data_IF_084387326542
#
_entry.id   IF_084387326542
#
_cell.length_a   1.000
_cell.length_b   1.000
_cell.length_c   1.000
_cell.angle_alpha   90.00
_cell.angle_beta   90.00
_cell.angle_gamma   90.00
#
_symmetry.space_group_name_H-M   'P 1'
#
loop_
_entity.id
_entity.type
_entity.pdbx_description
1 polymer ?
#
# COMPACT_ATOMS: atom_id res chain seq x y z
N UNK A 1 26.88 6.48 33.00
CA UNK A 1 27.63 6.44 31.44
C UNK A 1 26.83 5.07 30.60
N UNK A 2 27.15 3.84 31.08
CA UNK A 2 26.22 2.91 30.27
C UNK A 2 25.00 3.20 30.38
N UNK A 3 24.42 3.52 30.18
CA UNK A 3 22.87 3.61 30.11
C UNK A 3 22.88 4.69 28.69
N UNK A 4 23.88 5.80 28.96
CA UNK A 4 23.44 6.81 27.89
C UNK A 4 24.09 6.43 26.60
N UNK A 5 25.61 5.31 27.26
CA UNK A 5 26.05 4.64 25.61
C UNK A 5 25.11 4.12 24.83
N UNK A 6 23.96 2.91 25.82
CA UNK A 6 22.71 2.51 24.90
C UNK A 6 21.81 3.12 24.16
N UNK A 7 21.69 3.90 24.75
CA UNK A 7 20.48 5.26 24.22
C UNK A 7 21.31 5.92 22.94
N UNK A 8 22.36 5.90 22.67
CA UNK A 8 23.01 6.53 21.79
C UNK A 8 23.11 5.48 20.29
N UNK A 9 23.47 4.20 20.39
CA UNK A 9 23.50 3.53 20.34
C UNK A 9 22.44 2.93 19.64
N UNK A 10 21.02 3.09 20.65
CA UNK A 10 20.19 2.23 19.82
C UNK A 10 19.11 3.46 18.82
N UNK A 11 19.64 4.51 19.22
CA UNK A 11 19.09 5.83 18.29
C UNK A 11 19.74 5.83 16.88
N UNK A 12 21.39 5.39 16.77
CA UNK A 12 21.87 4.85 15.60
C UNK A 12 21.38 3.93 14.78
N UNK A 13 20.88 2.02 15.53
CA UNK A 13 20.27 1.94 14.97
C UNK A 13 19.04 1.86 14.30
N UNK A 14 18.56 2.45 15.35
CA UNK A 14 17.15 2.92 14.55
C UNK A 14 17.06 3.41 13.61
N UNK A 15 18.34 4.32 13.21
CA UNK A 15 18.12 5.39 12.05
C UNK A 15 19.08 4.60 10.86
N UNK A 16 19.73 3.86 10.89
CA UNK A 16 20.41 2.80 9.63
C UNK A 16 19.12 2.10 9.28
N UNK A 17 18.82 1.36 10.16
CA UNK A 17 17.37 0.69 10.09
C UNK A 17 16.51 1.17 8.99
N UNK A 18 15.62 2.18 9.47
CA UNK A 18 14.87 3.11 8.87
C UNK A 18 15.46 3.39 7.40
N UNK A 19 16.65 3.94 7.24
CA UNK A 19 17.52 4.46 5.92
C UNK A 19 17.59 3.12 4.96
N UNK A 20 17.75 1.78 5.61
CA UNK A 20 17.90 0.62 5.23
C UNK A 20 16.69 0.20 4.15
N UNK A 21 15.90 0.20 5.41
CA UNK A 21 14.27 0.29 4.85
C UNK A 21 13.98 1.31 3.42
N UNK A 22 13.97 2.64 3.90
CA UNK A 22 13.70 3.44 2.26
C UNK A 22 14.46 2.97 1.26
N UNK A 23 15.83 2.22 1.80
CA UNK A 23 16.24 2.35 0.00
C UNK A 23 15.82 1.05 -0.26
N UNK A 24 16.15 0.06 0.36
CA UNK A 24 15.45 -0.81 -0.20
C UNK A 24 14.10 -0.81 -1.04
N UNK A 25 13.04 -0.33 -0.69
CA UNK A 25 11.67 -0.22 -0.51
C UNK A 25 11.64 0.80 -1.93
N UNK A 26 12.84 1.85 -2.38
CA UNK A 26 12.43 2.40 -3.40
C UNK A 26 13.11 1.58 -4.85
N UNK A 27 14.45 0.81 -4.16
CA UNK A 27 14.71 -0.09 -5.34
C UNK A 27 14.00 -1.23 -5.58
N UNK A 28 13.33 -2.03 -4.93
CA UNK A 28 12.38 -2.94 -5.22
C UNK A 28 11.02 -2.43 -6.10
N UNK A 29 10.71 -0.90 -5.37
CA UNK A 29 9.61 -0.71 -6.38
C UNK A 29 9.60 0.10 -7.46
N UNK A 30 11.19 0.16 -8.07
CA UNK A 30 11.73 1.06 -9.07
C UNK A 30 11.44 -0.21 -9.50
N UNK A 31 12.40 -1.44 -9.19
CA UNK A 31 12.39 -2.50 -10.54
C UNK A 31 11.17 -3.00 -10.51
N UNK A 32 10.30 -3.41 -9.61
CA UNK A 32 8.56 -3.52 -10.27
C UNK A 32 8.17 -2.59 -11.19
N UNK A 33 8.33 -1.42 -11.08
CA UNK A 33 8.08 -0.47 -11.98
C UNK A 33 8.24 -1.07 -13.42
N UNK A 34 9.40 -1.14 -13.49
CA UNK A 34 10.46 -1.33 -14.78
C UNK A 34 9.81 -2.95 -15.48
N UNK A 35 9.68 -3.62 -14.51
CA UNK A 35 9.26 -5.06 -14.96
C UNK A 35 7.82 -4.52 -15.76
N UNK A 36 6.89 -4.51 -15.28
CA UNK A 36 5.61 -3.94 -15.55
C UNK A 36 5.61 -3.02 -16.88
N UNK A 37 6.11 -1.82 -16.87
CA UNK A 37 6.92 -1.39 -18.07
C UNK A 37 7.19 -2.02 -19.53
N UNK A 38 8.23 -2.62 -19.01
CA UNK A 38 8.71 -3.42 -19.69
C UNK A 38 7.92 -4.78 -20.47
N UNK A 39 6.92 -5.52 -19.66
CA UNK A 39 5.85 -6.39 -20.15
C UNK A 39 4.73 -5.76 -20.72
N UNK A 40 4.41 -4.37 -20.36
CA UNK A 40 3.38 -3.58 -20.88
C UNK A 40 3.95 -3.40 -22.36
N UNK A 41 5.26 -3.19 -22.94
CA UNK A 41 5.59 -2.67 -24.15
C UNK A 41 5.10 -3.80 -25.33
N UNK A 42 5.62 -5.24 -24.83
CA UNK A 42 5.56 -6.18 -25.29
C UNK A 42 4.04 -6.87 -25.58
N UNK A 43 3.10 -6.34 -25.12
CA UNK A 43 1.68 -6.50 -24.70
C UNK A 43 1.35 -6.02 -26.44
N UNK A 44 0.56 -6.83 -26.97
CA UNK A 44 -0.45 -6.72 -27.57
C UNK A 44 -1.33 -5.15 -27.90
N UNK A 45 -1.38 -4.42 -29.49
CA UNK A 45 -2.25 -3.26 -29.31
C UNK A 45 -3.73 -3.55 -28.61
N UNK A 46 -4.28 -4.86 -28.89
CA UNK A 46 -5.49 -5.00 -28.54
C UNK A 46 -6.03 -5.04 -27.07
N UNK A 47 -4.83 -5.89 -26.51
CA UNK A 47 -4.70 -5.37 -24.99
C UNK A 47 -4.63 -4.42 -24.15
N UNK A 48 -3.29 -3.39 -24.85
CA UNK A 48 -3.57 -2.14 -24.40
C UNK A 48 -4.87 -0.87 -25.08
N UNK A 49 -5.59 -1.46 -26.12
CA UNK A 49 -6.67 -1.40 -26.37
C UNK A 49 -8.26 -1.08 -25.51
N UNK A 50 -8.09 -2.61 -24.19
CA UNK A 50 -8.66 -2.81 -23.58
C UNK A 50 -9.29 -2.72 -22.23
N UNK A 51 -7.62 -2.77 -21.83
CA UNK A 51 -7.12 -1.72 -20.93
C UNK A 51 -7.05 -0.26 -20.48
N UNK A 52 -7.74 0.20 -19.27
CA UNK A 52 -8.31 1.27 -19.48
C UNK A 52 -6.97 2.23 -18.44
N UNK A 53 -7.15 3.37 -19.43
CA UNK A 53 -5.75 4.51 -18.88
C UNK A 53 -5.58 4.17 -17.59
N UNK A 54 -6.67 4.84 -16.25
CA UNK A 54 -7.35 4.65 -15.58
C UNK A 54 -5.75 3.19 -14.64
N UNK A 55 -6.66 1.67 -15.28
CA UNK A 55 -6.22 0.52 -15.00
C UNK A 55 -4.71 0.50 -14.65
N UNK A 56 -3.85 0.88 -16.15
CA UNK A 56 -2.63 0.97 -16.36
C UNK A 56 -1.83 2.11 -15.36
N UNK A 57 -2.18 3.14 -15.34
CA UNK A 57 -1.27 3.92 -13.64
C UNK A 57 -1.46 3.73 -12.88
N UNK A 58 -2.50 3.02 -12.33
CA UNK A 58 -3.36 2.51 -11.21
C UNK A 58 -1.94 0.77 -11.07
N UNK A 59 -1.49 0.52 -11.88
CA UNK A 59 -1.08 -1.25 -11.90
C UNK A 59 0.62 -0.74 -12.15
N UNK A 60 0.81 0.66 -12.96
CA UNK A 60 2.24 1.16 -12.53
C UNK A 60 2.16 1.77 -11.35
N UNK A 61 2.01 2.70 -11.14
CA UNK A 61 2.11 3.92 -9.59
C UNK A 61 1.76 2.99 -8.34
N UNK A 62 0.62 2.70 -7.93
CA UNK A 62 0.28 2.60 -6.66
C UNK A 62 0.27 0.81 -6.50
N UNK A 63 0.19 0.02 -7.76
CA UNK A 63 0.36 -1.73 -6.79
C UNK A 63 1.75 -1.84 -6.61
N UNK A 64 2.89 -1.02 -7.24
CA UNK A 64 4.71 -1.49 -6.43
C UNK A 64 4.49 -0.96 -5.37
N UNK A 65 3.94 0.12 -4.77
CA UNK A 65 4.14 0.68 -3.67
C UNK A 65 3.03 0.30 -2.83
N UNK A 66 2.02 -0.22 -2.82
CA UNK A 66 0.99 -0.99 -1.78
C UNK A 66 2.27 -2.25 -1.98
N UNK A 67 2.05 -3.11 -2.62
CA UNK A 67 3.00 -3.95 -2.29
C UNK A 67 4.56 -4.04 -1.78
N UNK A 68 5.13 -3.03 -2.05
CA UNK A 68 6.49 -3.12 -1.12
C UNK A 68 5.91 -2.76 0.29
N UNK A 69 5.00 -1.85 0.40
CA UNK A 69 4.58 -1.70 1.95
C UNK A 69 4.11 -2.97 2.71
N UNK A 70 3.31 -3.33 2.04
CA UNK A 70 3.13 -4.80 2.63
C UNK A 70 4.40 -5.88 3.07
N UNK A 71 5.12 -5.91 1.86
CA UNK A 71 6.62 -6.59 2.50
C UNK A 71 7.28 -6.67 3.21
N UNK A 72 7.55 -5.06 3.18
CA UNK A 72 8.65 -4.67 3.60
C UNK A 72 8.19 -4.33 5.57
N UNK A 73 7.05 -3.71 5.45
CA UNK A 73 6.45 -3.56 7.40
C UNK A 73 5.94 -5.14 7.83
N UNK A 74 5.03 -6.03 6.83
CA UNK A 74 4.89 -7.16 7.20
C UNK A 74 6.02 -8.22 7.39
N UNK A 75 7.16 -8.13 6.61
CA UNK A 75 8.14 -9.34 6.98
C UNK A 75 9.03 -8.78 7.87
N UNK A 76 9.58 -7.64 7.87
CA UNK A 76 10.78 -7.19 8.72
C UNK A 76 10.14 -7.03 9.98
N UNK A 77 8.72 -6.42 10.04
CA UNK A 77 7.76 -6.70 11.93
C UNK A 77 7.58 -7.87 12.11
N UNK A 78 7.04 -8.85 11.18
CA UNK A 78 7.00 -10.83 11.69
C UNK A 78 8.49 -11.15 11.95
N UNK A 79 9.72 -10.97 11.16
CA UNK A 79 10.67 -11.10 11.56
C UNK A 79 11.47 -10.86 13.02
N UNK A 80 11.21 -9.64 13.13
CA UNK A 80 11.51 -8.99 14.58
C UNK A 80 10.77 -8.73 15.59
N UNK A 81 9.48 -9.37 15.47
CA UNK A 81 8.89 -9.84 16.48
C UNK A 81 8.65 -11.47 17.06
N UNK A 82 9.23 -12.24 15.68
CA UNK A 82 9.04 -13.62 16.41
C UNK A 82 10.67 -13.65 16.78
N UNK A 83 11.16 -13.04 16.96
CA UNK A 83 12.94 -13.18 17.41
C UNK A 83 12.76 -12.52 18.48
N UNK A 84 11.94 -11.56 18.87
CA UNK A 84 11.85 -11.45 20.12
C UNK A 84 10.92 -12.15 21.52
N UNK A 85 9.84 -12.37 20.62
CA UNK A 85 9.02 -13.50 21.22
C UNK A 85 9.57 -15.05 21.46
N UNK A 86 10.65 -15.42 20.64
CA UNK A 86 11.92 -16.73 21.16
C UNK A 86 12.44 -16.05 22.16
N UNK A 87 12.53 -14.83 22.57
CA UNK A 87 13.73 -14.52 23.44
C UNK A 87 12.43 -14.52 24.65
N UNK A 88 11.52 -13.73 24.69
CA UNK A 88 10.82 -13.91 25.77
C UNK A 88 10.77 -15.28 26.31
N UNK A 89 9.87 -15.82 25.56
CA UNK A 89 9.78 -17.54 25.80
C UNK A 89 11.02 -18.31 26.52
N UNK A 90 11.94 -17.99 26.42
CA UNK A 90 12.94 -18.74 26.86
C UNK A 90 13.68 -17.36 28.69
N UNK A 91 13.29 -16.41 28.32
CA UNK A 91 13.50 -15.89 29.38
C UNK A 91 12.60 -16.05 30.80
N UNK A 92 11.43 -15.78 30.60
CA UNK A 92 10.49 -15.98 31.10
C UNK A 92 9.39 -17.44 30.81
N UNK A 93 10.07 -18.49 31.34
CA UNK A 93 9.67 -19.76 31.05
C UNK A 93 7.82 -19.96 31.36
N UNK A 94 7.61 -19.58 32.27
CA UNK A 94 6.34 -19.55 32.83
C UNK A 94 5.43 -18.69 32.51
N UNK A 95 5.69 -17.59 31.77
CA UNK A 95 4.75 -15.91 31.42
C UNK A 95 4.92 -16.55 30.01
N UNK A 96 6.07 -16.44 29.11
CA UNK A 96 6.29 -16.99 28.10
C UNK A 96 5.57 -17.82 27.18
N UNK A 97 5.21 -18.84 28.01
CA UNK A 97 3.71 -19.98 27.17
C UNK A 97 2.68 -19.51 27.08
N UNK A 98 2.04 -18.58 27.61
CA UNK A 98 1.19 -17.25 27.41
C UNK A 98 1.13 -16.79 26.02
N UNK A 99 2.30 -15.97 26.14
CA UNK A 99 2.79 -15.60 24.77
C UNK A 99 2.45 -16.19 23.37
N UNK A 100 2.92 -17.63 24.07
CA UNK A 100 2.86 -18.38 22.56
C UNK A 100 1.35 -19.26 22.11
N UNK A 101 0.99 -19.11 23.26
CA UNK A 101 -0.71 -19.47 22.83
C UNK A 101 -1.56 -18.29 22.42
N UNK A 102 -0.84 -16.89 22.65
CA UNK A 102 -1.63 -15.72 22.19
C UNK A 102 -1.31 -15.46 20.46
N UNK A 103 -0.47 -15.64 20.22
CA UNK A 103 0.34 -15.91 18.63
C UNK A 103 -0.32 -16.73 17.46
N UNK A 104 -1.43 -17.93 17.96
CA UNK A 104 -2.34 -18.93 17.05
C UNK A 104 -3.31 -18.26 16.96
N UNK A 105 -3.67 -17.79 18.34
CA UNK A 105 -5.18 -17.08 18.42
C UNK A 105 -5.26 -15.83 17.97
N UNK A 106 -4.66 -14.75 17.47
CA UNK A 106 -4.32 -14.02 16.77
C UNK A 106 -4.30 -14.26 14.90
N UNK A 107 -3.31 -15.02 15.00
CA UNK A 107 -3.63 -15.73 13.30
C UNK A 107 -4.87 -16.77 12.85
N UNK A 108 -5.07 -17.34 13.95
CA UNK A 108 -6.58 -17.59 13.09
C UNK A 108 -7.59 -16.44 13.43
N UNK A 109 -7.93 -15.29 13.99
CA UNK A 109 -8.57 -14.61 14.25
C UNK A 109 -8.40 -14.16 12.43
N UNK A 110 -7.02 -13.27 12.09
CA UNK A 110 -7.09 -12.72 10.87
C UNK A 110 -7.44 -13.73 9.71
N UNK A 111 -7.09 -15.43 10.09
CA UNK A 111 -7.25 -16.04 8.81
C UNK A 111 -8.80 -16.30 8.19
N UNK A 112 -9.84 -15.94 9.62
CA UNK A 112 -11.09 -15.89 9.40
C UNK A 112 -12.00 -14.39 8.57
N UNK A 113 -11.18 -13.76 9.06
CA UNK A 113 -11.28 -12.14 8.12
C UNK A 113 -10.65 -11.97 7.05
N UNK A 114 -9.27 -12.86 6.60
CA UNK A 114 -8.88 -12.48 5.93
C UNK A 114 -9.99 -12.64 3.85
N UNK A 115 -10.79 -12.81 4.31
CA UNK A 115 -11.86 -13.21 3.27
C UNK A 115 -12.45 -11.93 2.66
N UNK A 116 -12.98 -11.57 4.11
CA UNK A 116 -13.84 -10.26 4.37
C UNK A 116 -13.06 -8.72 3.77
N UNK A 117 -12.18 -9.08 3.94
CA UNK A 117 -10.64 -7.82 3.91
C UNK A 117 -10.19 -7.25 2.51
N UNK A 118 -10.16 -9.17 1.81
CA UNK A 118 -9.81 -9.17 0.56
C UNK A 118 -11.22 -8.45 -0.25
N UNK A 119 -12.27 -9.09 0.02
CA UNK A 119 -13.56 -8.74 -0.72
C UNK A 119 -13.47 -7.12 -0.40
N UNK A 120 -13.10 -6.17 0.45
CA UNK A 120 -13.14 -4.92 0.62
C UNK A 120 -11.90 -4.07 -0.33
N UNK A 121 -10.70 -4.63 -0.02
CA UNK A 121 -9.90 -4.28 -0.96
C UNK A 121 -10.01 -4.82 -2.64
N UNK A 122 -10.62 -5.46 -3.24
CA UNK A 122 -11.17 -5.51 -3.96
C UNK A 122 -11.87 -4.15 -4.87
N UNK A 123 -13.02 -4.54 -4.29
CA UNK A 123 -14.05 -3.47 -4.28
C UNK A 123 -13.81 -1.41 -4.32
N UNK A 124 -12.73 -1.74 -3.56
CA UNK A 124 -11.81 -0.23 -2.96
C UNK A 124 -10.81 0.21 -4.41
N UNK A 125 -9.93 -1.03 -4.57
CA UNK A 125 -9.11 -0.84 -5.74
C UNK A 125 -10.16 -0.96 -7.19
N UNK A 126 -11.39 -1.24 -7.33
CA UNK A 126 -11.85 -1.18 -8.76
C UNK A 126 -12.80 0.42 -8.91
N UNK A 127 -12.77 0.80 -7.34
CA UNK A 127 -13.70 1.88 -7.53
C UNK A 127 -12.67 3.37 -7.41
N UNK A 128 -11.37 2.92 -7.50
CA UNK A 128 -10.17 3.84 -7.05
C UNK A 128 -9.33 3.74 -8.68
N UNK A 129 -9.41 2.54 -9.43
CA UNK A 129 -9.48 2.56 -10.71
C UNK A 129 -9.65 4.01 -11.76
N UNK A 130 -11.93 3.27 -11.52
CA UNK A 130 -12.64 3.92 -12.21
C UNK A 130 -12.64 5.38 -12.27
N UNK A 131 -12.06 5.80 -10.69
CA UNK A 131 -12.09 7.55 -10.20
C UNK A 131 -11.01 7.73 -11.48
N UNK A 132 -9.83 7.30 -11.39
CA UNK A 132 -8.38 7.44 -12.02
C UNK A 132 -8.57 7.12 -13.21
N UNK A 133 -9.04 6.43 -13.87
CA UNK A 133 -9.08 6.58 -15.24
C UNK A 133 -10.08 7.62 -15.57
N UNK A 134 -11.37 8.00 -15.22
CA UNK A 134 -11.79 9.86 -15.21
C UNK A 134 -11.23 10.89 -15.31
N UNK A 135 -9.96 10.20 -14.05
CA UNK A 135 -9.40 12.03 -14.05
C UNK A 135 -8.39 11.63 -15.03
N UNK A 136 -7.99 10.93 -15.59
CA UNK A 136 -6.57 11.36 -16.51
C UNK A 136 -7.01 11.33 -17.91
N UNK A 137 -8.25 11.01 -18.62
CA UNK A 137 -9.46 11.65 -19.73
C UNK A 137 -9.66 12.92 -19.09
N UNK A 138 -9.73 13.66 -18.19
CA UNK A 138 -9.69 15.32 -18.31
C UNK A 138 -8.43 15.82 -18.20
N UNK A 139 -7.75 15.53 -18.05
CA UNK A 139 -6.28 15.61 -17.82
C UNK A 139 -5.51 15.48 -19.47
N UNK A 140 -5.99 14.55 -20.31
CA UNK A 140 -5.91 14.26 -21.91
C UNK A 140 -6.99 15.62 -22.45
N UNK A 141 -8.31 15.98 -21.57
CA UNK A 141 -9.08 16.80 -22.17
C UNK A 141 -8.24 18.10 -22.03
N UNK A 142 -7.61 18.08 -21.09
CA UNK A 142 -7.59 19.72 -20.03
C UNK A 142 -7.39 20.95 -21.13
N UNK A 143 -6.81 20.51 -22.13
CA UNK A 143 -5.69 21.45 -23.30
C UNK A 143 -7.33 21.88 -23.89
N UNK A 144 -8.13 21.30 -23.95
CA UNK A 144 -9.58 22.06 -24.62
C UNK A 144 -10.49 22.86 -23.96
N UNK A 145 -10.41 21.84 -22.25
CA UNK A 145 -11.26 22.38 -20.82
C UNK A 145 -10.50 24.06 -21.19
N UNK A 146 -9.04 24.23 -21.09
CA UNK A 146 -8.88 25.52 -20.50
C UNK A 146 -8.67 26.47 -22.17
N UNK A 147 -8.67 25.95 -23.17
CA UNK A 147 -9.31 26.99 -24.13
C UNK A 147 -11.03 27.38 -24.43
N UNK A 148 -11.81 26.35 -23.75
CA UNK A 148 -12.98 26.87 -23.26
C UNK A 148 -13.29 27.87 -22.04
N UNK A 149 -12.39 27.65 -21.10
CA UNK A 149 -12.65 28.74 -20.24
C UNK A 149 -13.01 27.87 -19.00
N UNK A 150 -13.35 26.61 -18.87
CA UNK A 150 -14.23 25.94 -18.55
C UNK A 150 -13.33 25.67 -16.92
N UNK A 151 -12.17 26.12 -16.86
CA UNK A 151 -11.10 25.66 -15.70
C UNK A 151 -12.33 25.82 -13.95
N UNK A 152 -13.04 26.30 -14.02
CA UNK A 152 -13.74 26.15 -12.65
C UNK A 152 -14.62 25.31 -12.41
N UNK A 153 -15.52 25.00 -13.46
CA UNK A 153 -16.21 24.06 -13.62
C UNK A 153 -16.29 22.54 -13.51
N UNK A 154 -14.29 22.49 -14.18
CA UNK A 154 -13.98 21.26 -14.16
C UNK A 154 -13.11 20.60 -12.77
N UNK A 155 -13.17 22.10 -11.44
CA UNK A 155 -12.22 21.93 -10.14
C UNK A 155 -13.69 21.68 -9.29
N UNK A 156 -14.39 22.19 -9.33
CA UNK A 156 -15.70 22.10 -8.93
C UNK A 156 -15.91 20.56 -9.07
N UNK A 157 -16.56 19.68 -10.19
CA UNK A 157 -16.63 18.83 -10.70
C UNK A 157 -15.81 17.80 -10.17
N UNK A 158 -14.48 17.88 -10.40
CA UNK A 158 -13.51 16.89 -9.37
C UNK A 158 -13.57 17.19 -7.98
N UNK A 159 -13.83 18.19 -6.89
CA UNK A 159 -14.39 18.31 -5.96
C UNK A 159 -15.08 17.47 -5.58
N UNK A 160 -16.78 17.43 -6.10
CA UNK A 160 -17.93 16.62 -6.45
C UNK A 160 -17.44 15.02 -6.13
N UNK A 161 -17.12 15.23 -7.20
CA UNK A 161 -16.65 13.44 -7.69
C UNK A 161 -15.71 12.64 -6.33
N UNK A 162 -14.79 13.73 -6.05
CA UNK A 162 -13.92 13.23 -4.77
C UNK A 162 -14.79 13.14 -3.28
N UNK A 163 -15.85 14.44 -3.31
CA UNK A 163 -16.25 13.93 -2.14
C UNK A 163 -17.22 12.58 -2.10
N UNK A 164 -18.10 12.46 -2.87
CA UNK A 164 -18.83 11.08 -3.14
C UNK A 164 -18.04 9.87 -3.43
N UNK A 165 -16.41 9.75 -3.74
CA UNK A 165 -15.86 8.79 -3.46
C UNK A 165 -15.32 8.50 -2.11
N UNK A 166 -14.84 9.29 -1.18
CA UNK A 166 -14.67 9.13 0.43
C UNK A 166 -15.95 8.96 0.89
N UNK A 167 -17.20 9.57 0.71
CA UNK A 167 -18.64 8.83 1.12
C UNK A 167 -18.63 7.24 1.14
N UNK A 168 -18.35 6.63 0.07
CA UNK A 168 -18.61 5.68 -0.45
C UNK A 168 -17.85 4.83 0.45
N UNK A 169 -16.05 4.79 0.09
CA UNK A 169 -15.29 4.53 1.15
C UNK A 169 -15.73 4.29 2.52
N UNK A 170 -16.24 5.46 3.50
CA UNK A 170 -16.85 5.38 4.00
C UNK A 170 -17.83 4.73 4.81
N UNK A 171 -18.75 4.59 3.61
CA UNK A 171 -20.09 3.59 3.95
C UNK A 171 -19.43 2.20 4.37
N UNK A 172 -18.63 1.61 3.43
CA UNK A 172 -17.79 0.84 2.97
C UNK A 172 -17.13 0.14 4.33
N UNK A 173 -16.14 0.85 4.93
CA UNK A 173 -15.39 0.66 6.21
C UNK A 173 -16.68 0.71 7.99
N UNK A 174 -17.90 1.01 7.59
CA UNK A 174 -19.13 1.00 8.57
C UNK A 174 -19.66 -0.33 8.43
N UNK A 175 -19.60 -1.26 7.44
CA UNK A 175 -20.31 -2.24 6.86
C UNK A 175 -19.69 -3.33 6.95
#
# INVERSE_FOLDING_TARGET
MFLIGCCLLSCVLFFLCYSQHGYLLNMFCFEIKKDIFEHLKECNASYLSRVSSGENITLLQDYPEECMHFVIRNIIHIINESIMMVIYAVYLWRIGLLSVISAPLSTFINFKFKKRIRNHGEKESKAYQAYMGWLLEKIDSLKEIVFLGAQKKLCETIMCKKRKYYMKLKKQVFL
#
